data_IF_608110566914
#
_entry.id   IF_608110566914
#
_cell.length_a   1.000
_cell.length_b   1.000
_cell.length_c   1.000
_cell.angle_alpha   90.00
_cell.angle_beta   90.00
_cell.angle_gamma   90.00
#
_symmetry.space_group_name_H-M   'P 1'
#
loop_
_entity.id
_entity.type
_entity.pdbx_description
1 polymer ?
#
# COMPACT_ATOMS: atom_id res chain seq x y z
N UNK A 1 33.78 28.29 -41.35
CA UNK A 1 33.70 27.89 -39.68
C UNK A 1 31.93 28.23 -39.40
N UNK A 2 31.04 27.04 -39.42
CA UNK A 2 29.90 26.93 -39.18
C UNK A 2 29.94 26.27 -37.68
N UNK A 3 28.99 27.55 -36.60
CA UNK A 3 28.84 27.00 -35.35
C UNK A 3 27.73 26.34 -35.33
N UNK A 4 27.61 24.62 -35.08
CA UNK A 4 26.53 23.97 -35.28
C UNK A 4 25.88 24.27 -33.96
N UNK A 5 24.78 24.68 -34.53
CA UNK A 5 24.02 24.97 -33.03
C UNK A 5 23.42 23.45 -31.94
N UNK A 6 23.94 23.29 -30.79
CA UNK A 6 23.67 22.26 -29.53
C UNK A 6 22.46 22.73 -29.56
N UNK A 7 21.61 21.49 -29.84
CA UNK A 7 20.24 21.50 -30.17
C UNK A 7 20.01 21.51 -28.39
N UNK A 8 19.96 22.32 -27.42
CA UNK A 8 19.52 22.04 -25.78
C UNK A 8 18.07 21.12 -25.88
N UNK A 9 17.63 20.21 -25.69
CA UNK A 9 16.94 19.11 -25.31
C UNK A 9 15.88 20.30 -23.88
N UNK A 10 14.71 20.96 -23.87
CA UNK A 10 14.07 21.24 -22.84
C UNK A 10 14.28 20.44 -21.51
N UNK A 11 14.93 20.02 -20.44
CA UNK A 11 15.20 19.30 -19.10
C UNK A 11 14.00 19.52 -18.43
N UNK A 12 13.40 20.80 -18.72
CA UNK A 12 11.72 20.64 -17.98
C UNK A 12 10.83 19.75 -18.56
N UNK A 13 10.39 19.18 -19.22
CA UNK A 13 9.33 17.85 -20.05
C UNK A 13 9.27 17.04 -18.60
N UNK A 14 9.77 16.62 -17.96
CA UNK A 14 9.05 15.66 -17.04
C UNK A 14 8.63 15.82 -15.74
N UNK A 15 8.99 17.10 -15.01
CA UNK A 15 8.49 17.67 -13.78
C UNK A 15 7.02 18.56 -14.40
N UNK A 16 6.94 19.66 -15.26
CA UNK A 16 5.57 20.20 -15.80
C UNK A 16 4.92 19.10 -15.96
N UNK A 17 4.91 18.05 -16.55
CA UNK A 17 3.85 17.34 -17.21
C UNK A 17 3.19 16.06 -16.31
N UNK A 18 4.03 15.64 -14.66
CA UNK A 18 3.42 14.71 -14.11
C UNK A 18 2.47 15.19 -12.92
N UNK A 19 1.68 15.97 -13.95
CA UNK A 19 0.47 16.57 -14.27
C UNK A 19 -1.02 15.74 -14.99
N UNK A 20 -0.27 14.87 -16.03
CA UNK A 20 -0.84 14.07 -17.03
C UNK A 20 -2.73 13.07 -15.88
N UNK A 21 -3.39 13.68 -16.22
CA UNK A 21 -4.64 12.72 -15.92
C UNK A 21 -4.35 11.34 -16.48
N UNK A 22 -3.98 10.60 -15.60
CA UNK A 22 -3.85 8.93 -15.81
C UNK A 22 -5.68 8.88 -16.37
N UNK A 23 -5.41 8.79 -17.93
CA UNK A 23 -6.97 7.93 -18.54
C UNK A 23 -6.85 6.74 -17.73
N UNK A 24 -7.06 6.61 -16.68
CA UNK A 24 -7.76 5.26 -15.62
C UNK A 24 -8.95 5.94 -15.58
N UNK A 25 -9.56 6.22 -16.12
CA UNK A 25 -11.10 6.39 -15.91
C UNK A 25 -11.76 6.34 -14.67
N UNK A 26 -11.83 6.58 -13.57
CA UNK A 26 -12.55 6.71 -12.49
C UNK A 26 -12.15 5.21 -11.80
N UNK A 27 -11.23 4.59 -12.03
CA UNK A 27 -10.97 2.87 -11.43
C UNK A 27 -11.36 2.89 -10.42
N UNK A 28 -12.57 2.02 -10.24
CA UNK A 28 -13.43 2.34 -8.53
C UNK A 28 -12.46 1.85 -7.72
N UNK A 29 -12.18 2.50 -6.46
CA UNK A 29 -11.72 1.65 -5.48
C UNK A 29 -11.81 0.00 -5.49
N UNK A 30 -11.16 -0.77 -5.39
CA UNK A 30 -11.15 -2.60 -5.53
C UNK A 30 -11.11 -2.54 -3.78
N UNK A 31 -12.09 -2.52 -2.72
CA UNK A 31 -12.19 -2.81 -1.27
C UNK A 31 -11.64 -4.53 -1.50
N UNK A 32 -10.47 -4.55 -2.17
CA UNK A 32 -9.66 -5.72 -1.69
C UNK A 32 -8.65 -5.46 -1.37
N UNK A 33 -7.47 -6.45 -0.23
CA UNK A 33 -6.20 -5.96 -0.16
C UNK A 33 -5.61 -6.23 -1.50
N UNK A 34 -4.65 -4.95 -2.21
CA UNK A 34 -3.85 -4.98 -2.72
C UNK A 34 -2.59 -6.31 -2.56
N UNK A 35 -2.06 -6.92 -3.37
CA UNK A 35 -1.13 -8.33 -3.08
C UNK A 35 0.22 -7.66 -4.06
N UNK A 36 1.46 -7.45 -3.83
CA UNK A 36 2.50 -6.97 -4.18
C UNK A 36 2.68 -7.47 -5.31
N UNK A 37 2.68 -8.71 -5.24
CA UNK A 37 2.77 -9.66 -6.78
C UNK A 37 1.80 -9.10 -7.55
N UNK A 38 1.05 -8.19 -7.91
CA UNK A 38 0.40 -7.59 -8.76
C UNK A 38 0.66 -6.09 -8.75
N UNK A 39 1.53 -5.65 -8.21
CA UNK A 39 2.32 -4.16 -8.07
C UNK A 39 3.45 -4.57 -9.03
N UNK A 40 4.18 -5.29 -8.80
CA UNK A 40 5.20 -5.83 -9.41
C UNK A 40 4.83 -6.33 -11.26
N UNK A 41 3.79 -6.71 -11.48
CA UNK A 41 3.07 -7.36 -12.82
C UNK A 41 2.77 -5.88 -13.63
N UNK A 42 2.05 -4.97 -12.54
CA UNK A 42 2.37 -3.44 -13.46
C UNK A 42 3.51 -2.94 -13.59
N UNK A 43 4.44 -2.81 -12.91
CA UNK A 43 5.77 -2.57 -13.48
C UNK A 43 6.31 -3.13 -14.36
N UNK A 44 6.16 -4.27 -14.95
CA UNK A 44 6.54 -5.63 -15.67
C UNK A 44 5.69 -5.45 -16.95
N UNK A 45 4.46 -5.51 -16.85
CA UNK A 45 3.73 -4.87 -18.03
C UNK A 45 3.99 -3.71 -18.79
N UNK A 46 4.45 -2.42 -17.16
CA UNK A 46 4.77 -0.97 -18.59
C UNK A 46 5.78 -1.65 -18.89
N UNK A 47 6.97 -2.09 -18.63
CA UNK A 47 8.24 -2.77 -19.28
C UNK A 47 8.05 -3.33 -20.57
N UNK A 48 7.54 -4.25 -20.86
CA UNK A 48 6.39 -4.67 -21.69
C UNK A 48 6.36 -4.23 -22.43
N UNK A 49 5.43 -3.54 -22.53
CA UNK A 49 5.04 -2.49 -23.67
C UNK A 49 5.61 -1.64 -24.12
N UNK A 50 6.89 -0.97 -23.39
CA UNK A 50 7.83 -0.47 -23.89
C UNK A 50 8.97 -1.43 -24.64
N UNK A 51 9.05 -2.59 -24.61
CA UNK A 51 9.78 -3.70 -25.26
C UNK A 51 9.28 -3.64 -26.56
N UNK A 52 8.33 -3.76 -26.89
CA UNK A 52 6.64 -3.94 -28.16
C UNK A 52 7.41 -2.53 -29.12
N UNK A 53 7.61 -1.10 -28.40
CA UNK A 53 7.99 -0.16 -29.09
C UNK A 53 9.46 -0.12 -29.69
N UNK A 54 10.19 -1.36 -29.49
CA UNK A 54 11.69 -1.20 -29.98
C UNK A 54 11.87 -2.14 -31.21
N UNK A 55 11.34 -2.72 -31.87
CA UNK A 55 11.13 -2.88 -33.18
C UNK A 55 11.12 -2.37 -34.24
N UNK A 56 10.02 -1.14 -34.10
CA UNK A 56 10.05 0.37 -34.63
C UNK A 56 11.28 1.06 -34.30
N UNK A 57 11.00 1.47 -32.75
CA UNK A 57 12.80 2.07 -32.82
C UNK A 57 13.68 1.94 -33.57
N UNK A 58 14.07 0.65 -33.38
CA UNK A 58 14.78 -0.11 -34.52
C UNK A 58 15.05 0.33 -36.36
N UNK A 59 13.85 0.26 -36.44
CA UNK A 59 13.47 0.18 -37.91
C UNK A 59 13.78 1.57 -37.80
N UNK A 60 13.00 2.41 -37.35
CA UNK A 60 13.52 4.29 -37.59
C UNK A 60 15.16 4.73 -38.02
N UNK A 61 15.52 4.10 -36.44
CA UNK A 61 17.20 4.31 -36.44
C UNK A 61 18.20 3.41 -38.18
N UNK A 62 17.54 2.17 -38.24
CA UNK A 62 18.02 1.57 -39.49
C UNK A 62 17.96 2.58 -40.59
N UNK A 63 16.88 3.00 -40.96
CA UNK A 63 16.49 3.74 -41.74
C UNK A 63 17.49 5.21 -42.09
N UNK A 64 17.18 5.75 -41.04
CA UNK A 64 18.31 6.62 -40.60
C UNK A 64 19.45 6.61 -40.37
N UNK A 65 20.14 5.58 -40.83
CA UNK A 65 21.80 4.72 -40.11
C UNK A 65 22.26 5.43 -38.90
N UNK A 66 21.11 5.65 -37.92
CA UNK A 66 21.96 5.95 -36.47
C UNK A 66 21.98 4.68 -35.79
N UNK A 67 23.37 4.98 -35.06
CA UNK A 67 23.49 3.94 -33.92
C UNK A 67 22.23 3.01 -32.89
N UNK A 68 21.87 2.18 -32.59
CA UNK A 68 21.20 1.72 -31.41
C UNK A 68 21.35 2.52 -30.53
N UNK A 69 23.00 2.17 -29.80
CA UNK A 69 23.31 3.40 -28.71
C UNK A 69 23.59 4.61 -28.92
N UNK A 70 22.66 5.62 -28.06
CA UNK A 70 22.64 6.51 -27.73
C UNK A 70 22.74 7.07 -26.43
N UNK A 71 24.52 7.19 -26.37
CA UNK A 71 24.96 7.81 -24.95
C UNK A 71 24.29 8.88 -24.33
N UNK A 72 24.75 10.04 -24.82
CA UNK A 72 23.63 11.07 -24.64
C UNK A 72 22.67 11.46 -24.20
N UNK A 73 21.40 10.30 -25.19
CA UNK A 73 20.39 10.29 -24.66
C UNK A 73 19.92 9.21 -23.77
N UNK A 74 20.77 8.16 -23.50
CA UNK A 74 20.53 7.24 -22.41
C UNK A 74 21.02 8.48 -21.21
N UNK A 75 21.91 8.88 -21.04
CA UNK A 75 21.94 9.74 -19.81
C UNK A 75 21.57 10.91 -19.62
N UNK A 76 20.91 11.12 -20.33
CA UNK A 76 19.95 12.53 -20.07
C UNK A 76 18.40 12.21 -19.96
N UNK A 77 17.85 10.95 -19.96
CA UNK A 77 16.82 9.52 -19.35
C UNK A 77 17.20 9.53 -18.64
N UNK A 78 18.06 8.98 -17.65
CA UNK A 78 18.52 8.63 -16.53
C UNK A 78 18.64 9.98 -15.49
N UNK A 79 18.78 10.65 -16.13
CA UNK A 79 19.22 11.94 -15.17
C UNK A 79 17.48 12.76 -14.90
N UNK A 80 16.83 12.68 -15.75
CA UNK A 80 15.54 13.56 -15.84
C UNK A 80 14.71 12.03 -15.04
N UNK A 81 14.91 11.20 -15.12
CA UNK A 81 14.09 9.52 -14.38
C UNK A 81 14.56 9.61 -13.06
N UNK A 82 15.92 9.89 -12.55
CA UNK A 82 16.04 9.84 -11.32
C UNK A 82 15.74 11.23 -10.06
N UNK A 83 15.51 12.35 -11.47
CA UNK A 83 14.72 13.52 -10.72
C UNK A 83 13.62 13.65 -10.24
N UNK A 84 12.97 12.88 -11.13
CA UNK A 84 11.42 12.58 -11.36
C UNK A 84 10.93 11.48 -9.83
N UNK A 85 12.38 10.38 -9.83
CA UNK A 85 11.93 9.62 -8.65
C UNK A 85 12.18 10.59 -7.55
N UNK A 86 13.09 11.38 -7.19
CA UNK A 86 13.43 12.02 -5.82
C UNK A 86 12.13 12.54 -5.84
N UNK A 87 11.52 13.11 -6.44
CA UNK A 87 10.10 13.87 -6.39
C UNK A 87 9.27 12.98 -6.04
N UNK A 88 9.24 11.55 -5.99
CA UNK A 88 8.26 10.91 -5.39
C UNK A 88 8.70 9.84 -4.38
N UNK A 89 10.04 10.59 -3.88
CA UNK A 89 10.54 10.18 -2.56
C UNK A 89 11.08 8.61 -2.89
N UNK A 90 10.92 8.37 -4.01
CA UNK A 90 12.09 6.88 -4.39
C UNK A 90 13.26 6.86 -4.23
N UNK A 91 13.59 5.92 -3.50
CA UNK A 91 15.67 5.77 -3.41
C UNK A 91 16.20 5.92 -5.42
N UNK A 92 16.91 7.28 -4.66
CA UNK A 92 17.72 7.40 -6.23
C UNK A 92 18.74 6.30 -6.88
N UNK A 93 19.40 5.89 -6.16
CA UNK A 93 20.13 4.66 -6.75
C UNK A 93 19.22 3.77 -7.40
N UNK A 94 18.35 3.48 -6.24
CA UNK A 94 17.66 1.97 -7.07
C UNK A 94 16.83 2.14 -7.64
N UNK A 95 16.63 3.46 -8.10
CA UNK A 95 15.54 3.68 -9.36
C UNK A 95 16.45 3.68 -10.47
N UNK A 96 17.58 4.26 -10.48
CA UNK A 96 18.32 4.62 -11.51
C UNK A 96 19.08 3.24 -11.99
N UNK A 97 18.89 2.05 -11.05
CA UNK A 97 19.35 0.71 -11.60
C UNK A 97 18.51 0.13 -11.95
N UNK A 98 16.96 0.54 -11.65
CA UNK A 98 15.90 -0.37 -12.42
C UNK A 98 15.70 0.73 -13.61
N UNK A 99 16.01 1.80 -14.03
CA UNK A 99 16.20 2.70 -15.21
C UNK A 99 17.07 2.02 -16.21
N UNK A 100 18.38 1.99 -15.75
CA UNK A 100 19.73 1.58 -16.62
C UNK A 100 19.16 -0.22 -16.86
N UNK A 101 18.93 -0.94 -15.91
CA UNK A 101 18.30 -2.34 -16.31
C UNK A 101 16.96 -1.63 -17.58
N UNK A 102 16.27 -1.43 -17.25
CA UNK A 102 15.16 -1.24 -18.64
C UNK A 102 15.52 -0.76 -19.63
N UNK A 103 16.39 0.58 -19.77
CA UNK A 103 17.35 0.78 -20.88
C UNK A 103 17.92 -0.38 -21.38
N UNK A 104 18.82 -1.18 -20.93
CA UNK A 104 19.75 -2.17 -21.30
C UNK A 104 18.89 -3.10 -22.19
N UNK A 105 18.13 -3.83 -21.64
CA UNK A 105 16.79 -4.64 -22.31
C UNK A 105 15.88 -3.66 -23.59
N UNK A 106 15.61 -3.06 -23.61
CA UNK A 106 15.72 -1.60 -24.58
C UNK A 106 17.00 -1.70 -25.79
N UNK A 107 18.10 -2.30 -25.65
CA UNK A 107 19.38 -2.04 -26.18
C UNK A 107 19.06 -3.16 -26.88
N UNK A 108 19.53 -4.74 -26.21
CA UNK A 108 19.23 -5.71 -26.66
C UNK A 108 17.87 -6.08 -27.70
N UNK A 109 16.73 -5.51 -27.60
CA UNK A 109 16.04 -6.03 -28.08
C UNK A 109 16.52 -5.39 -30.05
N UNK A 110 16.55 -3.82 -29.55
CA UNK A 110 17.18 -3.63 -30.60
C UNK A 110 18.86 -4.14 -31.73
N UNK A 111 19.27 -4.45 -30.59
CA UNK A 111 20.55 -5.18 -31.22
C UNK A 111 20.38 -6.15 -31.98
N UNK A 112 19.22 -7.36 -31.45
CA UNK A 112 18.89 -8.49 -31.83
C UNK A 112 18.43 -8.41 -33.50
N UNK A 113 17.26 -7.04 -33.93
CA UNK A 113 17.00 -6.79 -34.68
C UNK A 113 18.04 -5.95 -35.58
N UNK A 114 18.89 -5.59 -35.27
CA UNK A 114 19.91 -4.69 -36.19
C UNK A 114 20.86 -6.04 -36.72
N UNK A 115 20.91 -7.13 -35.76
CA UNK A 115 21.38 -8.09 -36.59
C UNK A 115 21.14 -8.83 -38.11
N UNK A 116 19.39 -9.08 -37.21
CA UNK A 116 18.63 -9.28 -38.16
C UNK A 116 18.84 -9.01 -39.49
N UNK A 117 18.44 -7.35 -39.71
CA UNK A 117 18.76 -7.15 -40.81
C UNK A 117 20.15 -6.96 -41.41
N UNK A 118 21.42 -6.99 -40.62
CA UNK A 118 22.07 -7.16 -41.84
C UNK A 118 22.43 -7.75 -42.64
N UNK A 119 21.49 -9.54 -42.09
CA UNK A 119 21.33 -10.82 -42.95
C UNK A 119 20.43 -10.55 -44.48
N UNK A 120 18.79 -9.54 -43.45
CA UNK A 120 18.32 -9.44 -44.54
C UNK A 120 17.45 -8.26 -44.85
N UNK A 121 18.14 -7.10 -45.00
CA UNK A 121 18.08 -5.46 -45.18
C UNK A 121 17.18 -5.00 -46.33
N UNK A 122 16.37 -6.02 -46.55
CA UNK A 122 14.94 -5.76 -47.59
C UNK A 122 13.81 -5.96 -46.19
N UNK A 123 13.61 -6.58 -45.33
CA UNK A 123 12.84 -7.36 -44.65
C UNK A 123 12.31 -5.61 -43.59
N UNK A 124 13.04 -4.75 -43.27
CA UNK A 124 12.78 -3.33 -42.01
C UNK A 124 11.07 -3.04 -42.69
N UNK A 125 10.62 -3.07 -41.58
CA UNK A 125 9.48 -2.42 -42.22
C UNK A 125 9.79 -0.95 -41.68
N UNK A 126 8.71 -0.14 -41.97
CA UNK A 126 8.23 0.97 -42.01
C UNK A 126 7.92 1.51 -40.53
N UNK A 127 8.41 2.72 -40.56
CA UNK A 127 8.49 3.27 -38.87
C UNK A 127 8.02 4.36 -38.54
N UNK A 128 7.04 4.83 -37.41
CA UNK A 128 6.79 6.33 -37.32
C UNK A 128 7.79 6.75 -36.88
N UNK A 129 7.90 8.41 -37.02
CA UNK A 129 8.58 9.27 -36.27
C UNK A 129 9.31 9.03 -34.65
N UNK A 130 10.75 8.98 -34.69
CA UNK A 130 11.22 8.75 -33.05
C UNK A 130 10.67 10.27 -32.73
N UNK A 131 10.76 11.32 -33.24
CA UNK A 131 10.95 12.46 -32.41
C UNK A 131 9.97 13.08 -31.76
N UNK A 132 8.64 12.58 -32.58
CA UNK A 132 7.37 13.78 -32.90
C UNK A 132 6.33 12.28 -31.96
N UNK A 133 6.48 10.95 -32.49
CA UNK A 133 5.43 9.70 -32.11
C UNK A 133 6.47 8.87 -31.25
N UNK A 134 7.29 8.59 -31.25
CA UNK A 134 7.86 7.38 -30.66
C UNK A 134 8.43 7.79 -29.15
N UNK A 135 9.47 8.84 -29.17
CA UNK A 135 9.82 9.45 -27.97
C UNK A 135 8.44 10.14 -27.09
N UNK A 136 7.80 10.88 -27.47
CA UNK A 136 6.40 10.74 -26.39
C UNK A 136 5.82 10.16 -25.73
N UNK A 137 5.53 8.70 -26.02
CA UNK A 137 4.72 7.46 -26.14
C UNK A 137 5.92 6.86 -24.67
N UNK A 138 7.31 6.50 -25.17
CA UNK A 138 8.59 6.33 -24.52
C UNK A 138 8.65 6.98 -23.11
N UNK A 139 8.64 8.33 -23.40
CA UNK A 139 8.48 9.87 -21.79
C UNK A 139 6.92 9.25 -21.42
N UNK A 140 6.43 9.06 -21.61
CA UNK A 140 4.99 8.56 -21.09
C UNK A 140 5.04 7.27 -20.09
N UNK A 141 5.33 6.24 -20.86
CA UNK A 141 5.88 5.21 -20.29
C UNK A 141 7.09 4.93 -19.41
N UNK A 142 8.15 5.97 -19.43
CA UNK A 142 9.15 6.00 -18.29
C UNK A 142 8.13 6.64 -16.97
N UNK A 143 7.11 7.64 -17.34
CA UNK A 143 7.00 8.14 -15.86
C UNK A 143 6.12 7.08 -15.51
N UNK A 144 4.98 6.28 -15.99
CA UNK A 144 4.24 4.98 -15.47
C UNK A 144 5.01 4.38 -14.80
N UNK A 145 5.76 3.95 -15.36
CA UNK A 145 6.95 2.87 -14.64
C UNK A 145 7.83 3.65 -13.32
N UNK A 146 7.63 4.33 -13.32
CA UNK A 146 8.01 5.45 -11.83
C UNK A 146 7.30 5.03 -11.07
N UNK A 147 5.67 5.71 -11.63
CA UNK A 147 4.60 5.67 -10.72
C UNK A 147 4.48 3.97 -10.12
N UNK A 148 4.73 3.41 -11.06
CA UNK A 148 4.30 1.48 -10.63
C UNK A 148 5.27 1.26 -9.59
N UNK A 149 6.88 1.87 -9.73
CA UNK A 149 7.92 1.92 -9.21
C UNK A 149 7.53 2.27 -7.28
N UNK A 150 6.81 3.30 -7.53
CA UNK A 150 6.10 4.13 -6.40
C UNK A 150 5.47 3.15 -5.27
N UNK A 151 4.64 2.37 -6.17
CA UNK A 151 3.48 1.35 -5.59
C UNK A 151 3.87 0.29 -5.18
N UNK A 152 4.88 -0.44 -6.04
CA UNK A 152 5.72 -2.02 -5.61
C UNK A 152 6.45 -1.43 -4.66
N UNK A 153 7.21 -0.13 -4.15
CA UNK A 153 8.25 0.04 -3.64
C UNK A 153 7.76 -0.80 -2.23
N UNK A 154 8.42 -1.41 -1.67
CA UNK A 154 8.80 -1.78 -0.46
C UNK A 154 10.04 -1.07 1.12
N UNK A 155 9.60 -1.33 1.98
CA UNK A 155 10.07 -1.29 3.03
C UNK A 155 12.23 -1.73 2.79
N UNK A 156 13.09 -0.78 3.40
CA UNK A 156 14.25 -0.76 3.45
C UNK A 156 15.22 -2.27 3.40
N UNK A 157 14.09 -2.98 3.73
CA UNK A 157 14.87 -4.48 4.11
C UNK A 157 14.88 -5.32 3.12
N UNK A 158 13.80 -4.85 1.57
CA UNK A 158 13.56 -5.46 0.21
C UNK A 158 13.43 -6.61 0.38
N UNK A 159 13.08 -6.91 -0.82
CA UNK A 159 12.96 -7.97 -1.07
C UNK A 159 13.53 -9.77 -1.72
N UNK A 160 13.11 -10.75 -1.90
CA UNK A 160 13.89 -11.67 -2.39
C UNK A 160 14.14 -11.74 -3.94
N UNK A 161 15.45 -11.27 -4.52
CA UNK A 161 15.20 -11.04 -6.30
C UNK A 161 14.83 -12.26 -6.44
N UNK A 162 14.35 -13.62 -6.33
CA UNK A 162 14.42 -15.19 -6.81
C UNK A 162 13.01 -15.12 -7.65
N UNK A 163 11.78 -14.95 -6.68
CA UNK A 163 10.70 -14.45 -6.88
C UNK A 163 10.16 -13.44 -7.92
N UNK A 164 10.72 -12.20 -7.70
CA UNK A 164 11.14 -11.31 -9.01
C UNK A 164 11.47 -11.60 -10.60
N UNK A 165 12.46 -13.14 -10.30
CA UNK A 165 13.19 -13.10 -11.30
C UNK A 165 12.33 -13.77 -12.44
N UNK A 166 11.49 -14.65 -11.72
CA UNK A 166 10.35 -15.85 -12.13
C UNK A 166 9.63 -15.06 -12.88
N UNK A 167 9.36 -14.31 -12.53
CA UNK A 167 8.04 -13.32 -13.17
C UNK A 167 8.57 -12.52 -14.07
N UNK A 168 9.88 -11.91 -14.34
CA UNK A 168 10.45 -10.98 -15.67
C UNK A 168 10.95 -11.64 -16.31
N UNK A 169 10.74 -13.20 -16.02
CA UNK A 169 11.39 -14.36 -17.23
C UNK A 169 10.09 -14.18 -18.94
N UNK A 170 8.68 -13.88 -18.13
CA UNK A 170 7.93 -12.95 -19.03
C UNK A 170 8.51 -12.38 -20.38
N UNK A 171 9.12 -11.95 -20.03
CA UNK A 171 10.02 -10.17 -20.89
C UNK A 171 10.66 -11.24 -21.97
N UNK A 172 11.04 -12.35 -21.72
CA UNK A 172 12.34 -12.93 -23.01
C UNK A 172 11.27 -13.42 -24.19
N UNK A 173 9.68 -13.31 -24.29
CA UNK A 173 8.88 -13.21 -25.24
C UNK A 173 9.61 -12.23 -26.36
N UNK A 174 9.88 -11.13 -25.53
CA UNK A 174 10.83 -9.94 -27.08
C UNK A 174 12.50 -10.54 -27.51
N UNK A 175 12.66 -10.63 -28.20
CA UNK A 175 13.74 -11.45 -28.95
C UNK A 175 15.08 -10.69 -28.33
N UNK A 176 16.11 -11.33 -28.08
CA UNK A 176 17.76 -10.82 -27.78
C UNK A 176 17.80 -10.48 -26.46
N UNK A 177 16.84 -10.49 -25.52
CA UNK A 177 16.79 -10.44 -23.95
C UNK A 177 17.66 -11.20 -23.31
N UNK A 178 19.02 -10.76 -22.79
CA UNK A 178 19.91 -11.84 -21.81
C UNK A 178 19.66 -12.07 -20.52
N UNK A 179 19.80 -13.15 -20.29
CA UNK A 179 19.36 -13.86 -18.82
C UNK A 179 20.44 -12.65 -17.84
N UNK A 180 21.23 -12.54 -17.93
CA UNK A 180 22.43 -11.37 -17.17
C UNK A 180 21.61 -10.19 -16.67
N UNK A 181 20.93 -9.50 -17.63
CA UNK A 181 19.87 -8.18 -17.65
C UNK A 181 18.96 -8.55 -16.76
N UNK A 182 18.00 -9.68 -16.94
CA UNK A 182 16.81 -10.02 -16.11
C UNK A 182 17.48 -10.47 -14.45
N UNK A 183 18.77 -10.50 -14.21
CA UNK A 183 18.91 -10.96 -12.95
C UNK A 183 19.33 -9.38 -12.26
N UNK A 184 20.00 -8.69 -12.60
CA UNK A 184 20.71 -7.06 -13.02
C UNK A 184 19.02 -6.66 -12.34
N UNK A 185 18.00 -6.94 -13.33
CA UNK A 185 16.98 -5.83 -12.50
C UNK A 185 16.04 -6.35 -11.75
N UNK A 186 15.82 -7.79 -11.48
CA UNK A 186 15.49 -8.48 -10.46
C UNK A 186 15.97 -7.92 -9.25
N UNK A 187 17.46 -8.22 -9.16
CA UNK A 187 18.12 -7.37 -8.03
C UNK A 187 17.43 -6.18 -7.69
N UNK A 188 17.34 -5.42 -8.59
CA UNK A 188 17.27 -3.73 -8.82
C UNK A 188 15.61 -3.21 -8.05
N UNK A 189 15.03 -4.23 -8.06
CA UNK A 189 13.57 -4.03 -8.37
C UNK A 189 13.38 -4.50 -6.86
N UNK A 190 14.55 -5.57 -6.34
CA UNK A 190 13.69 -6.08 -5.00
C UNK A 190 14.31 -5.05 -3.93
N UNK A 191 15.11 -3.80 -4.38
CA UNK A 191 15.78 -2.91 -3.91
C UNK A 191 14.75 -2.21 -3.13
N UNK A 192 13.43 -1.56 -4.29
CA UNK A 192 12.63 -0.59 -4.40
C UNK A 192 12.31 0.15 -2.97
N UNK A 193 12.73 1.33 -2.55
CA UNK A 193 12.08 1.52 -1.67
C UNK A 193 11.68 3.27 -1.30
N UNK A 194 10.72 3.61 -0.44
CA UNK A 194 10.94 5.41 -0.71
C UNK A 194 11.68 5.78 0.96
N UNK A 195 12.74 6.53 0.54
CA UNK A 195 13.56 7.48 1.55
C UNK A 195 12.32 8.29 2.52
N UNK A 196 11.75 8.71 2.06
CA UNK A 196 11.06 9.66 3.08
C UNK A 196 9.24 9.46 2.79
N UNK A 197 8.27 9.63 3.98
CA UNK A 197 6.99 9.78 3.63
C UNK A 197 6.43 10.52 2.95
N UNK A 198 5.82 9.53 2.18
CA UNK A 198 4.94 10.51 1.18
C UNK A 198 4.56 11.65 1.14
N UNK A 199 4.57 13.11 0.86
CA UNK A 199 3.75 14.21 0.96
C UNK A 199 2.03 14.01 0.09
N UNK A 200 1.63 15.07 0.65
CA UNK A 200 0.21 15.25 0.32
C UNK A 200 0.38 15.06 -1.39
N UNK A 201 0.90 16.36 -1.58
CA UNK A 201 1.44 16.61 -3.17
C UNK A 201 1.89 15.00 -3.96
N UNK A 202 3.06 14.48 -3.62
CA UNK A 202 2.81 13.38 -3.81
C UNK A 202 1.95 12.30 -4.48
N UNK A 203 1.13 12.51 -2.87
CA UNK A 203 0.03 11.06 -2.81
C UNK A 203 -1.22 11.52 -4.27
N UNK A 204 -1.45 12.87 -4.22
CA UNK A 204 -2.34 13.54 -5.35
C UNK A 204 -1.94 13.30 -6.79
N UNK A 205 -0.55 13.83 -7.04
CA UNK A 205 0.12 13.34 -8.28
C UNK A 205 0.08 11.78 -8.74
N UNK A 206 0.54 11.45 -7.81
CA UNK A 206 0.26 9.76 -7.94
C UNK A 206 -0.85 9.23 -8.24
N UNK A 207 -2.03 9.83 -7.65
CA UNK A 207 -3.94 9.71 -7.58
C UNK A 207 -4.20 8.42 -7.09
N UNK A 208 -3.03 7.98 -6.07
CA UNK A 208 -3.51 6.63 -5.35
C UNK A 208 -2.82 6.94 -3.63
N UNK A 209 -3.88 6.72 -2.76
CA UNK A 209 -3.68 6.69 -1.29
C UNK A 209 -3.65 5.23 -1.05
N UNK A 210 -2.43 4.88 0.03
CA UNK A 210 -2.11 3.90 0.22
C UNK A 210 -2.42 3.77 1.68
N UNK A 211 -3.70 2.84 1.90
CA UNK A 211 -4.59 2.96 3.40
C UNK A 211 -3.71 1.42 3.71
N UNK A 212 -3.46 1.22 5.20
CA UNK A 212 -3.12 0.19 6.23
C UNK A 212 -4.05 0.08 6.80
N UNK A 213 -4.01 -1.66 6.83
CA UNK A 213 -5.30 -2.12 7.07
C UNK A 213 -5.37 -3.87 7.57
N UNK A 214 -6.14 -4.03 8.81
CA UNK A 214 -6.02 -5.16 9.60
C UNK A 214 -6.63 -6.04 8.50
N UNK A 215 -7.48 -6.34 8.73
CA UNK A 215 -9.00 -7.19 8.13
C UNK A 215 -9.48 -8.08 9.00
N UNK A 216 -9.39 -7.74 10.40
CA UNK A 216 -9.00 -9.13 10.96
C UNK A 216 -10.01 -8.55 12.40
N UNK A 217 -10.66 -6.86 12.45
CA UNK A 217 -11.08 -6.26 13.49
C UNK A 217 -12.55 -5.70 12.92
N UNK A 218 -13.29 -6.69 12.84
CA UNK A 218 -14.70 -5.93 12.97
C UNK A 218 -15.41 -4.80 13.83
N UNK A 219 -16.39 -3.99 13.52
CA UNK A 219 -16.89 -3.86 12.25
C UNK A 219 -15.76 -2.60 11.85
N UNK A 220 -14.78 -2.33 12.15
CA UNK A 220 -13.89 -1.50 11.62
C UNK A 220 -13.65 -1.51 10.26
N UNK A 221 -12.63 -2.90 10.33
CA UNK A 221 -11.94 -3.35 9.35
C UNK A 221 -12.13 -5.07 9.23
N UNK A 222 -12.79 -5.96 8.12
CA UNK A 222 -12.87 -6.93 8.52
C UNK A 222 -12.43 -7.31 6.90
N UNK A 223 -11.46 -8.64 6.62
CA UNK A 223 -11.99 -9.36 5.20
C UNK A 223 -12.13 -10.41 5.42
N UNK A 224 -13.08 -10.94 4.14
CA UNK A 224 -14.02 -11.76 4.13
C UNK A 224 -14.11 -12.64 2.71
N UNK A 225 -13.48 -13.74 2.17
CA UNK A 225 -13.62 -14.13 0.89
C UNK A 225 -12.39 -12.76 0.09
N UNK A 226 -11.37 -12.76 0.63
CA UNK A 226 -10.93 -11.25 0.23
C UNK A 226 -10.99 -9.86 -0.26
N UNK A 227 -12.60 -10.15 0.32
CA UNK A 227 -13.09 -8.59 0.20
C UNK A 227 -13.12 -7.96 1.66
N UNK A 228 -12.79 -6.29 1.33
CA UNK A 228 -12.83 -5.91 2.89
C UNK A 228 -13.72 -5.11 3.00
N UNK A 229 -14.43 -5.23 4.12
CA UNK A 229 -15.85 -4.23 4.53
C UNK A 229 -15.44 -3.69 6.07
N UNK A 230 -15.82 -2.94 5.85
CA UNK A 230 -16.27 -2.17 7.40
C UNK A 230 -16.52 -0.37 7.62
N UNK A 231 -16.35 0.55 8.98
CA UNK A 231 -16.59 2.08 8.93
C UNK A 231 -15.80 2.37 8.59
N UNK A 232 -14.43 1.26 8.67
CA UNK A 232 -12.80 2.37 8.17
C UNK A 232 -11.98 1.90 6.74
N UNK A 233 -13.37 0.90 6.57
CA UNK A 233 -13.19 0.60 4.67
C UNK A 233 -13.82 1.64 4.05
N UNK A 234 -15.30 2.25 4.62
CA UNK A 234 -16.05 3.35 4.13
C UNK A 234 -15.44 4.98 4.25
N UNK A 235 -14.24 4.75 5.67
CA UNK A 235 -13.75 6.06 5.57
C UNK A 235 -12.57 6.19 4.20
N UNK A 236 -12.27 4.98 4.50
CA UNK A 236 -10.83 5.25 3.05
C UNK A 236 -11.43 5.39 1.61
N UNK A 237 -12.47 4.48 1.50
CA UNK A 237 -13.32 5.13 0.64
C UNK A 237 -13.38 6.00 -0.37
N UNK A 238 -14.30 6.57 1.08
CA UNK A 238 -14.73 7.96 1.10
C UNK A 238 -13.66 8.98 0.87
N UNK A 239 -12.96 9.14 2.04
CA UNK A 239 -11.87 9.93 1.17
C UNK A 239 -11.05 9.58 0.28
N UNK A 240 -10.61 8.81 -0.58
CA UNK A 240 -9.98 8.62 -1.74
C UNK A 240 -10.92 9.20 -3.14
N UNK A 241 -12.46 9.18 -2.87
CA UNK A 241 -13.42 9.63 -3.87
C UNK A 241 -13.49 10.90 -3.84
N UNK A 242 -13.55 11.47 -2.28
CA UNK A 242 -13.30 12.73 -2.83
C UNK A 242 -12.52 13.61 -2.68
N UNK A 243 -11.21 13.09 -2.91
CA UNK A 243 -9.80 13.97 -3.37
C UNK A 243 -9.17 13.02 -4.96
N UNK A 244 -10.38 12.42 -5.66
CA UNK A 244 -10.51 11.71 -6.84
C UNK A 244 -9.22 10.90 -6.94
N UNK A 245 -9.09 10.24 -5.42
CA UNK A 245 -7.83 9.30 -5.91
C UNK A 245 -8.48 7.76 -5.93
N UNK A 246 -7.40 6.84 -6.24
CA UNK A 246 -7.98 5.36 -5.62
C UNK A 246 -7.45 4.73 -4.64
N UNK A 247 -8.04 4.25 -3.58
CA UNK A 247 -7.37 3.56 -2.63
C UNK A 247 -7.30 2.47 -3.30
N UNK A 248 -5.80 2.19 -2.31
CA UNK A 248 -5.57 0.71 -2.36
C UNK A 248 -5.08 0.50 -0.64
N UNK A 249 -5.57 -0.77 -0.65
CA UNK A 249 -5.45 -1.52 0.80
C UNK A 249 -4.21 -2.20 1.33
N UNK A 250 -3.85 -1.73 1.96
CA UNK A 250 -2.32 -2.26 2.40
C UNK A 250 -2.60 -3.63 3.40
N UNK A 251 -2.00 -4.45 3.57
CA UNK A 251 -2.19 -5.58 4.74
C UNK A 251 -1.31 -5.14 5.50
N UNK A 252 -1.38 -4.87 6.55
CA UNK A 252 -0.78 -5.12 8.35
C UNK A 252 -1.09 -6.00 9.28
N UNK A 253 -0.43 -5.71 10.70
CA UNK A 253 -1.13 -6.81 11.39
C UNK A 253 -1.21 -5.94 12.89
N UNK A 254 -1.74 -6.36 13.87
CA UNK A 254 -1.24 -5.27 14.80
C UNK A 254 -0.08 -5.55 15.76
N UNK A 255 0.52 -6.14 15.48
CA UNK A 255 2.01 -6.20 16.11
C UNK A 255 2.94 -5.57 14.98
N UNK A 256 2.89 -5.83 13.49
CA UNK A 256 3.79 -5.15 12.61
C UNK A 256 3.16 -3.93 12.12
N UNK A 257 1.90 -3.07 13.04
CA UNK A 257 1.16 -1.76 12.55
C UNK A 257 2.39 -0.66 12.06
N UNK A 258 2.93 -0.54 13.26
CA UNK A 258 3.73 0.65 13.68
C UNK A 258 5.34 0.23 12.87
N UNK A 259 5.63 -0.41 12.89
CA UNK A 259 6.89 -1.13 11.62
C UNK A 259 6.31 -0.61 10.37
N UNK A 260 5.78 -1.38 10.15
CA UNK A 260 4.76 -1.06 8.42
C UNK A 260 4.88 0.52 8.26
N UNK A 261 4.23 1.36 9.19
CA UNK A 261 3.87 2.53 8.78
C UNK A 261 5.54 3.21 9.23
N UNK A 262 6.63 3.29 10.17
CA UNK A 262 7.66 3.13 9.62
C UNK A 262 8.50 3.10 8.26
N UNK A 263 7.93 1.98 7.98
CA UNK A 263 9.04 1.25 6.81
C UNK A 263 7.80 2.19 5.14
N UNK A 264 7.44 2.96 5.69
CA UNK A 264 6.37 3.58 4.56
C UNK A 264 5.27 2.96 3.79
N UNK A 265 5.13 1.81 4.11
CA UNK A 265 4.41 0.97 3.61
C UNK A 265 2.91 1.25 2.80
N UNK A 266 2.17 2.21 3.64
CA UNK A 266 1.19 2.90 3.43
C UNK A 266 1.06 4.18 3.63
N UNK A 267 0.74 5.22 3.51
CA UNK A 267 0.43 6.95 3.29
C UNK A 267 -0.37 7.33 5.16
N UNK A 268 -1.33 6.27 4.88
CA UNK A 268 -1.75 6.38 6.71
C UNK A 268 -2.42 5.01 6.60
N UNK A 269 -2.90 4.66 7.54
CA UNK A 269 -3.95 3.53 8.60
C UNK A 269 -5.11 3.59 9.24
N UNK A 270 -6.06 3.04 8.75
CA UNK A 270 -7.44 2.83 9.65
C UNK A 270 -7.79 1.76 9.82
N UNK A 271 -8.32 1.58 10.96
CA UNK A 271 -8.78 -0.03 10.90
C UNK A 271 -8.72 -0.48 12.78
N UNK A 272 -9.55 1.14 13.31
CA UNK A 272 -10.24 0.77 14.53
C UNK A 272 -8.75 0.96 15.74
N UNK A 273 -7.89 2.21 15.36
CA UNK A 273 -6.63 2.05 15.61
C UNK A 273 -6.63 3.45 17.12
N UNK A 274 -6.54 2.83 18.26
CA UNK A 274 -6.43 3.40 19.13
C UNK A 274 -5.37 4.44 19.53
N UNK A 275 -5.85 5.53 19.44
CA UNK A 275 -4.13 6.62 19.68
C UNK A 275 -3.69 6.48 21.46
N UNK A 276 -2.76 5.82 21.62
CA UNK A 276 -1.89 6.01 22.76
C UNK A 276 -1.01 6.43 22.85
N UNK A 277 -0.46 6.59 23.84
CA UNK A 277 0.83 7.62 23.84
C UNK A 277 2.11 6.96 23.50
N UNK A 278 2.06 5.69 23.54
CA UNK A 278 3.57 5.01 22.79
C UNK A 278 3.04 5.19 21.04
N UNK A 279 1.93 4.89 20.44
CA UNK A 279 1.54 5.21 19.35
C UNK A 279 2.05 6.41 19.39
N UNK A 280 1.52 7.80 19.79
CA UNK A 280 1.66 8.66 19.74
C UNK A 280 3.32 9.79 19.63
N UNK A 281 4.23 9.02 20.55
CA UNK A 281 5.60 9.27 20.29
C UNK A 281 6.23 8.68 19.11
N UNK A 282 5.67 8.14 18.08
CA UNK A 282 6.47 7.45 17.03
C UNK A 282 5.36 7.76 15.94
N UNK A 283 4.54 8.37 15.90
CA UNK A 283 3.58 8.59 14.54
C UNK A 283 2.65 9.90 15.03
N UNK A 284 1.65 10.86 14.24
CA UNK A 284 0.96 11.69 14.22
C UNK A 284 -0.24 10.39 13.57
N UNK A 285 -1.23 11.41 14.98
CA UNK A 285 -3.03 10.63 14.54
C UNK A 285 -4.13 12.20 14.01
N UNK A 286 -4.75 11.71 13.07
CA UNK A 286 -6.08 12.67 12.95
C UNK A 286 -7.07 13.00 14.33
N UNK A 287 -7.58 13.95 14.02
CA UNK A 287 -9.04 14.00 14.87
C UNK A 287 -9.33 12.93 15.56
N UNK A 288 -9.73 12.34 16.58
CA UNK A 288 -10.62 11.39 16.65
C UNK A 288 -12.03 11.34 16.37
N UNK A 289 -12.55 10.04 15.81
CA UNK A 289 -13.80 9.93 15.21
C UNK A 289 -14.91 9.07 15.69
N UNK A 290 -14.07 8.50 16.93
CA UNK A 290 -14.74 7.67 17.61
C UNK A 290 -14.44 7.63 19.12
N UNK A 291 -14.90 7.30 20.60
CA UNK A 291 -14.81 7.09 21.61
C UNK A 291 -15.29 5.63 22.08
N UNK A 292 -14.00 4.92 22.98
CA UNK A 292 -14.10 3.22 22.55
C UNK A 292 -13.96 3.16 24.10
N UNK A 293 -13.35 1.99 25.00
CA UNK A 293 -13.49 1.58 25.98
C UNK A 293 -13.19 0.09 26.41
N UNK A 294 -12.28 -0.21 26.92
CA UNK A 294 -12.56 -1.68 27.44
C UNK A 294 -13.31 -2.38 28.15
N UNK A 295 -14.24 -3.33 28.02
CA UNK A 295 -15.34 -3.96 28.66
C UNK A 295 -14.76 -5.48 28.79
N UNK A 296 -15.58 -6.21 29.85
CA UNK A 296 -15.49 -7.50 29.67
C UNK A 296 -16.63 -8.18 28.89
N UNK A 297 -16.43 -8.90 28.08
CA UNK A 297 -17.64 -10.02 27.75
C UNK A 297 -17.27 -11.84 27.80
N UNK A 298 -18.21 -12.17 28.57
CA UNK A 298 -18.64 -13.45 28.82
C UNK A 298 -19.94 -14.25 28.52
N UNK A 299 -20.04 -15.17 29.31
CA UNK A 299 -21.41 -15.83 28.71
C UNK A 299 -22.64 -15.89 29.38
N UNK A 300 -23.26 -15.31 28.85
CA UNK A 300 -24.52 -14.67 29.71
C UNK A 300 -24.83 -15.27 30.87
N UNK A 301 -24.57 -16.84 31.50
CA UNK A 301 -25.07 -17.17 32.37
C UNK A 301 -24.10 -16.66 33.35
N UNK A 302 -22.68 -16.67 32.89
CA UNK A 302 -21.61 -16.13 33.98
C UNK A 302 -21.29 -14.31 34.13
N UNK A 303 -22.51 -13.80 33.73
CA UNK A 303 -22.36 -12.25 33.53
C UNK A 303 -21.80 -11.89 35.25
N UNK A 304 -22.78 -12.41 36.57
CA UNK A 304 -22.63 -12.00 37.62
C UNK A 304 -21.50 -12.00 38.24
N UNK A 305 -20.36 -13.25 37.27
CA UNK A 305 -19.11 -13.06 37.91
C UNK A 305 -17.92 -12.20 37.44
N UNK A 306 -18.55 -11.71 36.87
CA UNK A 306 -17.58 -10.95 35.91
C UNK A 306 -17.45 -9.81 35.94
N UNK A 307 -18.24 -9.05 37.00
CA UNK A 307 -18.62 -7.78 36.84
C UNK A 307 -17.72 -6.00 37.38
N UNK A 308 -16.49 -7.21 37.53
CA UNK A 308 -15.31 -6.07 38.04
C UNK A 308 -13.93 -6.32 37.91
N UNK A 309 -13.19 -6.09 37.47
CA UNK A 309 -11.27 -6.49 37.44
C UNK A 309 -10.96 -7.57 38.58
N UNK A 310 -11.52 -7.03 39.86
CA UNK A 310 -11.22 -7.70 41.36
C UNK A 310 -11.86 -9.25 41.10
N UNK A 311 -13.28 -9.41 40.51
CA UNK A 311 -14.28 -10.81 40.08
C UNK A 311 -13.18 -11.58 38.89
N UNK A 312 -12.67 -10.99 38.16
CA UNK A 312 -12.08 -11.23 37.31
C UNK A 312 -11.21 -12.00 36.97
N UNK A 313 -10.10 -11.49 37.87
CA UNK A 313 -8.79 -11.58 38.68
C UNK A 313 -8.55 -12.46 39.43
N UNK A 314 -9.11 -13.32 40.00
CA UNK A 314 -9.53 -14.52 40.43
C UNK A 314 -8.47 -15.82 39.90
N UNK A 315 -8.01 -16.86 40.72
CA UNK A 315 -7.69 -18.03 40.95
C UNK A 315 -8.59 -18.84 39.88
N UNK A 316 -8.37 -19.43 38.90
CA UNK A 316 -9.27 -20.83 38.20
C UNK A 316 -10.03 -19.90 37.14
N UNK A 317 -10.05 -18.90 36.89
CA UNK A 317 -10.52 -17.84 35.81
C UNK A 317 -9.91 -17.77 34.77
N UNK A 318 -10.04 -18.61 33.47
CA UNK A 318 -9.35 -18.01 32.41
C UNK A 318 -9.46 -16.94 31.45
N UNK A 319 -8.74 -16.12 31.14
CA UNK A 319 -8.96 -14.41 30.59
C UNK A 319 -8.46 -14.83 29.27
N UNK A 320 -9.33 -14.64 28.23
CA UNK A 320 -8.34 -14.72 26.99
C UNK A 320 -8.05 -13.59 26.09
N UNK A 321 -6.87 -13.68 25.42
CA UNK A 321 -6.86 -12.11 25.15
C UNK A 321 -6.21 -12.19 23.40
N UNK A 322 -6.02 -11.55 22.73
CA UNK A 322 -5.60 -11.38 21.34
C UNK A 322 -3.99 -11.17 21.17
N UNK A 323 -3.01 -11.14 20.58
CA UNK A 323 -1.60 -10.98 20.56
C UNK A 323 -1.19 -9.40 19.92
N UNK A 324 -0.59 -8.66 20.88
CA UNK A 324 0.45 -7.89 20.13
C UNK A 324 -0.44 -6.82 20.18
N UNK A 325 -1.43 -6.69 21.09
CA UNK A 325 -2.64 -5.43 20.76
C UNK A 325 -3.28 -4.79 22.43
N UNK A 326 -3.82 -3.91 22.36
CA UNK A 326 -4.05 -3.10 23.51
C UNK A 326 -4.75 -4.04 24.14
N UNK A 327 -5.59 -5.10 24.28
CA UNK A 327 -6.10 -5.47 24.80
C UNK A 327 -5.23 -6.76 25.84
N UNK A 328 -4.12 -7.45 25.31
CA UNK A 328 -3.37 -7.81 26.21
C UNK A 328 -2.12 -7.38 27.00
N UNK A 329 -1.78 -6.20 26.58
CA UNK A 329 -1.23 -5.57 27.34
C UNK A 329 -1.99 -4.56 28.53
N UNK A 330 -3.46 -4.44 27.90
CA UNK A 330 -4.51 -4.37 29.31
C UNK A 330 -4.40 -5.07 30.38
N UNK A 331 -4.69 -6.47 29.73
CA UNK A 331 -4.61 -8.06 30.47
C UNK A 331 -3.34 -7.96 31.71
N UNK A 332 -2.27 -7.74 30.99
CA UNK A 332 -1.24 -8.22 31.72
C UNK A 332 -0.74 -7.16 32.51
N UNK A 333 -1.03 -5.83 32.46
CA UNK A 333 -1.30 -4.78 33.38
C UNK A 333 -2.06 -4.92 34.59
N UNK A 334 -3.49 -5.68 34.56
CA UNK A 334 -4.09 -5.48 35.14
C UNK A 334 -4.85 -7.08 35.91
N UNK A 335 -4.12 -8.05 35.16
CA UNK A 335 -5.00 -9.75 35.59
C UNK A 335 -3.32 -10.16 36.36
N UNK A 336 -3.52 -10.23 37.66
CA UNK A 336 -2.36 -11.18 38.17
C UNK A 336 -2.46 -12.66 38.57
N UNK A 337 -3.78 -13.02 38.94
CA UNK A 337 -3.71 -14.40 39.84
C UNK A 337 -4.90 -15.18 38.83
N UNK A 338 -5.45 -14.70 37.46
CA UNK A 338 -6.58 -15.63 36.59
C UNK A 338 -5.52 -16.10 35.35
N UNK A 339 -5.58 -16.95 34.88
CA UNK A 339 -4.96 -17.57 33.86
C UNK A 339 -5.09 -16.73 32.90
N UNK A 340 -3.93 -16.79 32.12
CA UNK A 340 -4.21 -15.81 30.68
C UNK A 340 -3.81 -16.69 29.70
N UNK A 341 -4.85 -16.43 28.70
CA UNK A 341 -4.62 -17.18 27.33
C UNK A 341 -4.80 -16.59 26.37
N UNK A 342 -3.88 -16.60 25.22
CA UNK A 342 -3.66 -15.93 24.58
C UNK A 342 -3.79 -16.72 23.14
N UNK A 343 -4.58 -16.26 22.40
CA UNK A 343 -5.35 -17.03 21.03
C UNK A 343 -5.16 -16.08 20.23
N UNK A 344 -4.28 -16.45 18.77
CA UNK A 344 -3.91 -15.54 17.87
C UNK A 344 -4.65 -15.52 16.82
N UNK A 345 -6.10 -15.89 16.28
CA UNK A 345 -7.03 -15.74 15.53
C UNK A 345 -8.10 -14.88 16.23
N UNK A 346 -8.53 -13.72 16.00
CA UNK A 346 -9.44 -12.77 16.45
C UNK A 346 -10.62 -13.35 15.74
N UNK A 347 -10.92 -14.01 14.76
CA UNK A 347 -11.89 -14.49 13.96
C UNK A 347 -12.59 -15.26 14.60
N UNK A 348 -12.01 -16.37 15.92
CA UNK A 348 -12.84 -17.34 16.49
C UNK A 348 -12.05 -17.18 18.00
N UNK A 349 -11.92 -15.93 18.49
CA UNK A 349 -11.54 -15.97 20.08
C UNK A 349 -12.89 -16.05 20.85
N UNK A 350 -14.08 -15.53 19.93
CA UNK A 350 -14.96 -15.42 20.80
C UNK A 350 -15.67 -16.76 20.88
N UNK A 351 -16.30 -17.76 20.09
CA UNK A 351 -15.87 -18.99 20.01
C UNK A 351 -15.41 -20.00 21.33
N UNK A 352 -14.44 -19.93 21.54
CA UNK A 352 -13.73 -20.29 23.02
C UNK A 352 -14.26 -19.95 23.98
N UNK A 353 -14.90 -18.77 24.27
CA UNK A 353 -15.98 -18.51 25.36
C UNK A 353 -17.03 -18.97 25.35
N UNK A 354 -17.88 -19.13 23.98
CA UNK A 354 -19.16 -19.96 23.75
C UNK A 354 -18.32 -21.37 24.51
N UNK A 355 -17.62 -22.46 23.74
CA UNK A 355 -17.06 -23.52 23.84
C UNK A 355 -16.87 -23.73 25.51
N UNK A 356 -16.82 -22.84 25.88
CA UNK A 356 -16.05 -23.09 27.40
C UNK A 356 -14.42 -23.48 27.56
N UNK A 357 -14.12 -23.18 26.73
CA UNK A 357 -12.05 -23.33 26.74
C UNK A 357 -11.27 -22.15 27.17
N UNK A 358 -12.68 -20.53 27.38
CA UNK A 358 -12.30 -19.46 28.23
C UNK A 358 -13.53 -19.00 28.72
N UNK A 359 -13.23 -18.04 29.85
CA UNK A 359 -14.34 -17.77 30.47
C UNK A 359 -14.76 -16.76 30.53
N UNK A 360 -13.69 -15.31 29.72
CA UNK A 360 -13.84 -13.83 29.65
C UNK A 360 -12.70 -13.39 28.92
N UNK A 361 -13.06 -12.35 28.39
CA UNK A 361 -12.02 -12.00 27.65
C UNK A 361 -12.68 -10.04 27.36
N UNK A 362 -11.63 -9.48 27.85
CA UNK A 362 -11.79 -7.66 28.02
C UNK A 362 -11.25 -6.96 26.53
N UNK A 363 -11.93 -6.65 26.04
CA UNK A 363 -12.24 -5.95 24.68
C UNK A 363 -12.83 -4.47 24.64
N UNK A 364 -12.48 -3.99 23.17
CA UNK A 364 -13.35 -3.00 23.09
C UNK A 364 -14.84 -3.09 22.93
N UNK A 365 -15.37 -1.60 23.33
CA UNK A 365 -16.98 -1.98 23.45
C UNK A 365 -17.34 -2.07 22.79
N UNK A 366 -16.91 -1.07 21.18
CA UNK A 366 -17.81 -1.56 19.94
C UNK A 366 -17.74 -2.78 19.65
N UNK A 367 -16.57 -3.78 20.00
CA UNK A 367 -16.31 -5.25 19.49
C UNK A 367 -17.29 -6.18 20.17
N UNK A 368 -17.66 -5.53 21.92
CA UNK A 368 -18.57 -6.27 22.58
C UNK A 368 -20.00 -6.31 22.01
N UNK A 369 -20.25 -5.31 21.50
CA UNK A 369 -21.42 -5.03 20.97
C UNK A 369 -21.93 -5.50 19.99
N UNK A 370 -20.69 -5.82 18.97
CA UNK A 370 -20.78 -6.77 17.68
C UNK A 370 -21.02 -8.15 18.20
N UNK A 371 -19.99 -8.65 19.25
CA UNK A 371 -20.35 -10.23 19.42
C UNK A 371 -21.43 -10.34 19.99
N UNK A 372 -22.11 -9.54 20.91
CA UNK A 372 -23.35 -9.45 21.45
C UNK A 372 -24.40 -9.82 20.65
N UNK A 373 -24.40 -9.28 19.09
CA UNK A 373 -25.46 -9.31 18.42
C UNK A 373 -25.04 -10.24 17.45
N UNK A 374 -23.93 -11.19 17.79
CA UNK A 374 -23.61 -12.24 16.72
C UNK A 374 -23.58 -14.07 17.50
N UNK A 375 -23.67 -13.56 19.03
CA UNK A 375 -23.47 -14.98 19.94
C UNK A 375 -24.17 -13.68 20.89
N UNK A 376 -25.69 -14.26 20.61
CA UNK A 376 -26.58 -14.16 21.65
C UNK A 376 -26.44 -14.61 23.37
N UNK A 377 -25.89 -15.80 23.35
CA UNK A 377 -24.83 -16.32 24.37
C UNK A 377 -24.35 -15.60 25.28
N UNK A 378 -23.12 -14.50 24.45
CA UNK A 378 -22.68 -13.39 24.90
C UNK A 378 -23.35 -12.65 25.17
N UNK A 379 -22.52 -11.72 26.23
CA UNK A 379 -23.17 -10.31 27.15
C UNK A 379 -21.92 -9.63 27.69
N UNK A 380 -21.65 -8.48 27.73
CA UNK A 380 -21.17 -7.54 27.95
C UNK A 380 -21.24 -7.53 29.42
N UNK A 381 -20.51 -7.46 30.30
CA UNK A 381 -20.87 -7.75 31.97
C UNK A 381 -20.78 -6.90 32.61
N UNK A 382 -20.09 -5.29 32.36
CA UNK A 382 -20.69 -4.40 32.92
C UNK A 382 -20.90 -2.94 31.89
N UNK A 383 -21.64 -2.11 32.77
CA UNK A 383 -22.35 -1.36 32.27
C UNK A 383 -21.74 -0.14 31.92
N UNK A 384 -20.08 0.13 32.43
CA UNK A 384 -18.92 1.04 31.66
C UNK A 384 -18.02 0.25 31.66
N UNK A 385 -17.36 0.90 30.14
CA UNK A 385 -16.01 0.31 30.05
C UNK A 385 -14.68 0.74 31.26
N UNK A 386 -14.06 -0.18 31.70
CA UNK A 386 -12.95 -0.10 32.22
C UNK A 386 -11.88 1.66 31.78
N UNK A 387 -12.17 1.84 30.61
CA UNK A 387 -11.06 2.65 30.43
C UNK A 387 -11.80 3.68 29.52
N UNK A 388 -11.41 5.04 28.74
CA UNK A 388 -11.59 5.57 27.48
C UNK A 388 -10.66 5.41 26.83
N UNK A 389 -11.05 5.26 25.65
CA UNK A 389 -10.05 5.45 24.15
C UNK A 389 -10.62 5.97 22.97
N UNK A 390 -9.76 6.55 22.66
CA UNK A 390 -10.13 7.63 21.22
C UNK A 390 -9.37 6.55 20.06
N UNK A 391 -10.49 6.59 18.82
CA UNK A 391 -10.15 5.82 17.64
C UNK A 391 -9.42 7.04 16.71
N UNK A 392 -8.57 7.31 15.92
CA UNK A 392 -7.88 7.97 14.91
C UNK A 392 -7.48 7.59 13.87
N UNK A 393 -7.46 8.22 13.07
CA UNK A 393 -6.59 7.68 11.41
C UNK A 393 -5.18 7.78 12.51
N UNK A 394 -4.16 7.05 11.87
CA UNK A 394 -2.88 7.01 12.55
C UNK A 394 -2.14 7.17 10.74
N UNK A 395 -0.67 8.32 11.42
CA UNK A 395 -0.59 8.53 10.08
C UNK A 395 1.43 8.70 10.17
N UNK A 396 2.21 8.64 9.43
CA UNK A 396 3.48 9.13 9.71
C UNK A 396 3.59 10.27 10.54
N UNK A 397 4.68 10.18 11.37
CA UNK A 397 5.10 11.48 12.62
C UNK A 397 5.63 12.86 11.51
N UNK A 398 4.99 13.83 11.68
CA UNK A 398 5.02 14.86 11.04
C UNK A 398 4.53 15.09 9.17
N UNK A 399 3.32 14.03 9.43
CA UNK A 399 2.45 13.95 8.11
C UNK A 399 2.17 14.96 7.52
N UNK A 400 2.08 15.46 6.27
CA UNK A 400 1.76 16.56 5.66
C UNK A 400 0.08 16.34 5.21
N UNK A 401 -0.17 14.80 5.48
CA UNK A 401 -1.55 14.42 5.09
C UNK A 401 -2.29 14.60 6.31
N UNK A 402 -1.87 14.69 7.41
CA UNK A 402 -2.69 14.83 8.70
C UNK A 402 -3.38 16.19 8.73
N UNK A 403 -3.24 17.17 8.11
CA UNK A 403 -3.85 18.45 8.03
C UNK A 403 -5.23 18.14 6.97
N UNK A 404 -4.89 17.66 5.73
CA UNK A 404 -5.73 17.29 4.80
C UNK A 404 -6.75 16.24 5.48
N UNK A 405 -6.39 15.15 6.33
CA UNK A 405 -7.25 14.31 6.80
C UNK A 405 -8.24 14.77 7.60
N UNK A 406 -7.63 15.99 8.60
CA UNK A 406 -8.40 16.57 9.74
C UNK A 406 -9.73 17.21 9.00
N UNK A 407 -9.10 17.59 7.97
CA UNK A 407 -9.80 19.48 7.39
C UNK A 407 -11.26 18.61 7.09
N UNK A 408 -11.03 17.37 6.24
CA UNK A 408 -11.98 16.11 5.57
C UNK A 408 -12.88 15.29 6.61
N UNK A 409 -12.36 15.42 7.25
CA UNK A 409 -12.52 14.25 8.13
C UNK A 409 -13.69 14.89 9.25
N UNK A 410 -13.34 15.74 9.83
CA UNK A 410 -14.16 16.65 10.88
C UNK A 410 -15.75 17.18 10.70
N UNK A 411 -16.26 17.59 9.34
CA UNK A 411 -17.23 17.32 9.06
C UNK A 411 -18.29 15.96 8.29
N UNK A 412 -17.42 15.17 8.59
CA UNK A 412 -17.72 13.84 8.43
C UNK A 412 -18.44 12.88 9.90
N UNK A 413 -17.34 13.34 10.70
CA UNK A 413 -17.84 13.37 12.20
C UNK A 413 -19.04 14.23 12.62
N UNK A 414 -19.00 15.91 12.82
CA UNK A 414 -20.22 16.62 12.94
C UNK A 414 -21.24 16.39 12.11
N UNK A 415 -21.44 16.04 10.85
CA UNK A 415 -22.54 15.40 10.11
C UNK A 415 -23.43 14.18 10.83
N UNK A 416 -22.67 13.70 11.50
CA UNK A 416 -22.85 12.04 12.32
C UNK A 416 -22.67 10.94 10.56
N UNK A 417 -21.92 11.04 9.72
CA UNK A 417 -21.81 10.31 8.69
C UNK A 417 -20.75 8.86 9.28
N UNK A 418 -19.88 8.93 10.34
CA UNK A 418 -19.05 8.38 10.56
C UNK A 418 -19.36 7.39 11.98
N UNK A 419 -20.57 7.94 12.61
CA UNK A 419 -21.27 7.26 13.17
C UNK A 419 -22.27 6.19 12.56
N UNK A 420 -22.89 6.96 11.44
CA UNK A 420 -23.72 5.73 10.65
C UNK A 420 -23.10 4.51 9.65
N UNK A 421 -21.71 5.01 9.80
CA UNK A 421 -20.80 3.86 8.84
C UNK A 421 -20.85 3.01 10.07
N UNK A 422 -20.35 3.17 11.34
CA UNK A 422 -20.23 2.06 12.34
C UNK A 422 -21.37 1.87 12.41
N UNK A 423 -22.89 2.09 12.64
CA UNK A 423 -23.76 1.45 12.84
C UNK A 423 -24.19 0.60 12.11
N UNK A 424 -23.77 0.71 10.76
CA UNK A 424 -24.73 -0.08 9.98
C UNK A 424 -23.20 -1.09 9.34
N UNK A 425 -22.36 -1.05 10.28
CA UNK A 425 -21.54 -2.18 9.82
C UNK A 425 -21.67 -2.76 11.44
N UNK A 426 -21.93 -2.60 12.23
CA UNK A 426 -22.80 -3.07 13.11
C UNK A 426 -23.70 -3.96 13.39
N UNK A 427 -24.40 -3.78 12.32
CA UNK A 427 -25.93 -4.10 11.72
C UNK A 427 -25.62 -5.31 10.89
N UNK A 428 -24.26 -5.45 10.10
CA UNK A 428 -23.98 -6.14 9.23
C UNK A 428 -24.79 -5.64 7.99
N UNK A 429 -25.14 -4.67 8.02
CA UNK A 429 -26.40 -3.82 6.48
C UNK A 429 -25.07 -3.83 5.38
N UNK A 430 -23.87 -4.02 5.28
CA UNK A 430 -22.53 -3.40 4.40
C UNK A 430 -21.47 -4.55 4.14
#
# INVERSE_FOLDING_TARGET
MSRARKRRWPILRWLAALLLTVGLGAAESDPRFSERPEDLDQVIAIMDRRLELMPEVAAWKWHQRQPVLDAAREHAVLVQATEAAGALHLDADTARDCLAAQIRLAREVQEDRFARWQGEPTSVPPARDLATVLRPALDELGRDFLVALYLAAEGPAGAEAGPIRSRLERLRRHPGIEAGTLDALAVALSRVHLVAAPSWETVRRVGVVRIGMTGDYAPFSSEREGRLAGSDVELGLAFARHWGLRAKFVRTSWPGLMDDLQRRRFDFAASGISRTPERAARADFSVAYHTDGKTPIARREDAARFASLAQIDQPGVRVIVNPGGTNERFVRNHVRQATILVHPDNRTIFAEIVARRADVMITDGTEVQLQQRRHPELVGTMPHPFTRAEKAVLLPRQSSLTPVVDAWLRPQIESGWVSAQLQGALAGER
#
